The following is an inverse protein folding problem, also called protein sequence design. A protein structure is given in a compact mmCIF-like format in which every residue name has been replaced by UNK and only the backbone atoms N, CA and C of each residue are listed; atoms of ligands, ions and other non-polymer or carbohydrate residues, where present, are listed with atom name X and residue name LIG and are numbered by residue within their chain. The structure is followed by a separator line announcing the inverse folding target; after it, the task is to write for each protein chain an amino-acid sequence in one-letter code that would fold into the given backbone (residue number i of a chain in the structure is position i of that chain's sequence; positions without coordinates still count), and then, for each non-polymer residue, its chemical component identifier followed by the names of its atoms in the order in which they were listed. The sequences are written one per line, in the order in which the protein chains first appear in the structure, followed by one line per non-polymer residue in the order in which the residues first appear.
data_IF_587866769990
#
_entry.id   IF_587866769990
#
_cell.length_a   1.000
_cell.length_b   1.000
_cell.length_c   1.000
_cell.angle_alpha   90.00
_cell.angle_beta   90.00
_cell.angle_gamma   90.00
#
_symmetry.space_group_name_H-M   'P 1'
#
loop_
_entity.id
_entity.type
_entity.pdbx_description
1 polymer ?
2 water ?
#
# COMPACT_ATOMS: atom_id res chain seq x y z
N UNK A 6 6.75 17.90 -5.34
CA UNK A 6 7.43 16.64 -5.03
C UNK A 6 6.61 15.77 -4.07
N UNK A 7 6.42 14.51 -4.43
CA UNK A 7 5.50 13.61 -3.73
C UNK A 7 5.81 13.38 -2.23
N UNK A 8 7.04 12.98 -1.92
CA UNK A 8 7.43 12.76 -0.53
C UNK A 8 7.40 14.05 0.32
N UNK A 9 7.97 15.14 -0.21
CA UNK A 9 7.94 16.42 0.50
C UNK A 9 6.52 16.85 0.81
N UNK A 10 5.65 16.64 -0.17
CA UNK A 10 4.28 17.14 -0.06
C UNK A 10 3.55 16.38 1.03
N UNK A 11 3.85 15.10 1.17
CA UNK A 11 3.24 14.28 2.20
C UNK A 11 3.76 14.68 3.57
N UNK A 12 5.08 14.82 3.67
CA UNK A 12 5.70 15.22 4.91
C UNK A 12 5.20 16.60 5.33
N UNK A 13 5.08 17.53 4.38
CA UNK A 13 4.68 18.91 4.71
C UNK A 13 3.25 18.96 5.26
N UNK A 14 2.37 18.10 4.73
CA UNK A 14 0.99 18.05 5.21
C UNK A 14 0.95 17.64 6.68
N UNK A 15 1.93 16.85 7.10
CA UNK A 15 1.98 16.40 8.49
C UNK A 15 3.07 17.10 9.30
N UNK A 16 3.48 18.27 8.83
CA UNK A 16 4.47 19.11 9.52
C UNK A 16 5.76 18.35 9.80
N UNK A 17 6.30 17.68 8.79
CA UNK A 17 7.50 16.89 8.97
C UNK A 17 8.53 17.19 7.87
N UNK A 18 9.79 16.87 8.14
CA UNK A 18 10.85 17.04 7.16
C UNK A 18 11.47 15.71 6.80
N UNK A 19 12.19 15.67 5.69
CA UNK A 19 12.96 14.48 5.34
C UNK A 19 14.04 14.24 6.39
N UNK A 20 14.60 15.33 6.90
CA UNK A 20 15.62 15.24 7.95
C UNK A 20 15.12 14.41 9.12
N UNK A 21 13.90 14.71 9.57
CA UNK A 21 13.28 13.97 10.66
C UNK A 21 13.09 12.49 10.30
N UNK A 22 12.57 12.23 9.11
CA UNK A 22 12.41 10.86 8.62
C UNK A 22 13.75 10.12 8.66
N UNK A 23 14.78 10.80 8.18
CA UNK A 23 16.14 10.27 8.09
C UNK A 23 16.72 9.90 9.46
N UNK A 24 16.40 10.71 10.47
CA UNK A 24 16.94 10.50 11.81
C UNK A 24 16.18 9.40 12.53
N UNK A 25 14.91 9.24 12.19
CA UNK A 25 14.09 8.16 12.75
C UNK A 25 14.48 6.81 12.15
N UNK A 26 14.80 6.81 10.86
CA UNK A 26 14.99 5.57 10.11
C UNK A 26 16.43 5.15 9.85
N UNK A 27 17.36 6.10 9.87
CA UNK A 27 18.73 5.81 9.49
C UNK A 27 18.93 5.87 7.98
N UNK A 28 17.88 6.16 7.23
CA UNK A 28 18.01 6.39 5.80
C UNK A 28 18.70 7.73 5.55
N UNK A 29 19.72 7.74 4.69
CA UNK A 29 20.51 8.94 4.44
C UNK A 29 19.72 10.03 3.72
N UNK A 30 20.06 11.28 3.98
CA UNK A 30 19.39 12.41 3.35
C UNK A 30 19.43 12.33 1.82
N UNK A 31 20.57 11.90 1.26
CA UNK A 31 20.69 11.81 -0.19
C UNK A 31 19.70 10.77 -0.74
N UNK A 32 19.51 9.68 0.00
CA UNK A 32 18.59 8.64 -0.43
C UNK A 32 17.16 9.18 -0.42
N UNK A 33 16.82 9.94 0.61
CA UNK A 33 15.46 10.50 0.72
C UNK A 33 15.25 11.58 -0.32
N UNK A 34 16.31 12.32 -0.62
CA UNK A 34 16.29 13.29 -1.70
C UNK A 34 15.95 12.61 -3.02
N UNK A 35 16.62 11.48 -3.27
CA UNK A 35 16.34 10.72 -4.47
C UNK A 35 14.92 10.17 -4.40
N UNK A 36 14.51 9.66 -3.24
CA UNK A 36 13.15 9.15 -3.01
C UNK A 36 12.08 10.16 -3.37
N UNK A 37 12.33 11.40 -2.99
CA UNK A 37 11.43 12.52 -3.26
C UNK A 37 11.17 12.77 -4.76
N UNK A 38 12.05 12.27 -5.61
CA UNK A 38 11.94 12.47 -7.07
C UNK A 38 11.18 11.31 -7.76
N UNK A 39 10.99 10.23 -7.03
CA UNK A 39 10.37 9.02 -7.60
C UNK A 39 8.84 9.11 -7.68
N UNK A 40 8.25 8.55 -8.77
CA UNK A 40 6.80 8.40 -8.80
C UNK A 40 6.33 7.37 -7.76
N UNK A 41 5.05 7.43 -7.39
CA UNK A 41 4.54 6.56 -6.34
C UNK A 41 4.73 5.07 -6.66
N UNK A 42 4.69 4.69 -7.94
CA UNK A 42 4.83 3.25 -8.26
C UNK A 42 6.19 2.67 -7.86
N UNK A 43 7.16 3.54 -7.58
CA UNK A 43 8.49 3.06 -7.18
C UNK A 43 8.64 2.93 -5.66
N UNK A 44 7.65 3.41 -4.94
CA UNK A 44 7.68 3.29 -3.47
C UNK A 44 7.62 1.85 -3.02
N UNK A 45 8.41 1.53 -1.99
CA UNK A 45 8.39 0.21 -1.39
C UNK A 45 7.44 0.16 -0.19
N UNK A 46 7.01 -1.04 0.16
CA UNK A 46 6.23 -1.23 1.36
C UNK A 46 7.05 -0.72 2.57
N UNK A 47 8.37 -0.96 2.54
CA UNK A 47 9.25 -0.46 3.61
C UNK A 47 9.08 1.04 3.85
N UNK A 48 9.08 1.83 2.78
CA UNK A 48 9.03 3.30 2.96
C UNK A 48 7.62 3.70 3.43
N UNK A 49 6.59 3.00 2.97
CA UNK A 49 5.23 3.24 3.44
C UNK A 49 5.12 3.00 4.95
N UNK A 50 5.78 1.95 5.42
CA UNK A 50 5.74 1.63 6.83
C UNK A 50 6.46 2.73 7.61
N UNK A 51 7.60 3.19 7.09
CA UNK A 51 8.37 4.28 7.72
C UNK A 51 7.50 5.53 7.82
N UNK A 52 6.80 5.83 6.74
CA UNK A 52 5.90 6.99 6.70
C UNK A 52 4.70 6.82 7.62
N UNK A 53 4.18 5.59 7.74
CA UNK A 53 3.11 5.31 8.68
C UNK A 53 3.57 5.54 10.13
N UNK A 54 4.78 5.09 10.43
CA UNK A 54 5.31 5.21 11.78
C UNK A 54 5.45 6.67 12.21
N UNK A 55 5.91 7.52 11.29
CA UNK A 55 6.23 8.89 11.67
C UNK A 55 5.00 9.80 11.62
N UNK A 56 4.06 9.48 10.75
CA UNK A 56 2.86 10.30 10.57
C UNK A 56 1.74 9.95 11.54
N UNK A 57 1.68 8.70 11.97
CA UNK A 57 0.57 8.23 12.77
C UNK A 57 -0.60 7.70 11.95
N UNK A 58 -0.51 7.79 10.64
CA UNK A 58 -1.55 7.22 9.78
C UNK A 58 -1.27 5.74 9.53
N UNK A 59 -2.32 4.97 9.25
CA UNK A 59 -2.13 3.60 8.83
C UNK A 59 -1.49 3.57 7.46
N UNK A 60 -0.89 2.44 7.11
CA UNK A 60 -0.25 2.31 5.80
C UNK A 60 -1.26 2.61 4.69
N UNK A 61 -2.52 2.22 4.90
CA UNK A 61 -3.57 2.47 3.92
C UNK A 61 -3.79 3.95 3.70
N UNK A 62 -3.92 4.68 4.78
CA UNK A 62 -4.13 6.11 4.67
C UNK A 62 -2.88 6.79 4.11
N UNK A 63 -1.69 6.35 4.52
CA UNK A 63 -0.45 6.86 3.89
C UNK A 63 -0.53 6.66 2.37
N UNK A 64 -0.85 5.44 1.96
CA UNK A 64 -0.98 5.12 0.54
C UNK A 64 -2.01 6.01 -0.17
N UNK A 65 -3.21 6.14 0.40
CA UNK A 65 -4.22 6.99 -0.20
C UNK A 65 -3.81 8.47 -0.28
N UNK A 66 -3.15 8.98 0.75
CA UNK A 66 -2.75 10.37 0.75
C UNK A 66 -1.70 10.60 -0.33
N UNK A 67 -0.82 9.62 -0.48
CA UNK A 67 0.18 9.66 -1.54
C UNK A 67 -0.49 9.58 -2.91
N UNK A 68 -1.48 8.69 -3.04
CA UNK A 68 -2.22 8.53 -4.28
C UNK A 68 -2.93 9.83 -4.63
N UNK A 69 -3.54 10.44 -3.61
CA UNK A 69 -4.27 11.69 -3.79
C UNK A 69 -3.33 12.78 -4.29
N UNK A 70 -2.18 12.93 -3.64
CA UNK A 70 -1.18 13.90 -4.06
C UNK A 70 -0.73 13.63 -5.50
N UNK A 71 -0.34 12.40 -5.80
CA UNK A 71 0.05 12.09 -7.18
C UNK A 71 -1.07 12.37 -8.20
N UNK A 72 -2.31 12.10 -7.81
CA UNK A 72 -3.45 12.30 -8.70
C UNK A 72 -3.63 13.77 -9.03
N UNK A 73 -3.41 14.63 -8.05
CA UNK A 73 -3.58 16.06 -8.28
C UNK A 73 -2.55 16.63 -9.25
N UNK A 74 -1.50 15.87 -9.55
CA UNK A 74 -0.49 16.32 -10.51
C UNK A 74 -0.53 15.50 -11.80
N UNK A 75 -1.36 14.46 -11.83
CA UNK A 75 -1.43 13.63 -13.02
C UNK A 75 -2.25 14.32 -14.11
N UNK A 76 -1.88 14.05 -15.36
CA UNK A 76 -2.56 14.64 -16.52
C UNK A 76 -3.96 14.06 -16.73
N UNK A 77 -4.22 12.90 -16.11
CA UNK A 77 -5.50 12.22 -16.23
C UNK A 77 -5.89 12.07 -17.69
N UNK A 78 -4.90 11.67 -18.49
CA UNK A 78 -5.12 11.38 -19.91
C UNK A 78 -5.75 12.55 -20.66
N UNK A 79 -5.36 13.76 -20.29
CA UNK A 79 -5.83 14.96 -20.94
C UNK A 79 -6.92 15.68 -20.17
N UNK A 80 -7.48 15.04 -19.16
CA UNK A 80 -8.59 15.65 -18.41
C UNK A 80 -8.14 16.73 -17.41
N UNK A 81 -6.90 16.67 -16.95
CA UNK A 81 -6.40 17.72 -16.04
C UNK A 81 -6.53 19.09 -16.69
N UNK A 82 -6.02 19.20 -17.91
CA UNK A 82 -6.13 20.43 -18.70
C UNK A 82 -7.57 20.86 -18.84
N UNK A 83 -8.46 19.91 -19.12
CA UNK A 83 -9.86 20.23 -19.36
C UNK A 83 -10.56 20.71 -18.10
N UNK A 84 -10.34 20.03 -16.99
CA UNK A 84 -10.98 20.38 -15.73
C UNK A 84 -10.51 21.74 -15.20
N UNK A 85 -9.22 22.03 -15.39
CA UNK A 85 -8.67 23.31 -14.95
C UNK A 85 -9.13 24.48 -15.83
N UNK A 86 -9.30 24.21 -17.12
CA UNK A 86 -9.77 25.26 -18.04
C UNK A 86 -11.12 25.80 -17.62
N UNK A 87 -11.95 24.91 -17.07
CA UNK A 87 -13.29 25.29 -16.64
C UNK A 87 -13.39 25.29 -15.12
N UNK A 88 -12.24 25.15 -14.46
CA UNK A 88 -12.10 25.09 -13.01
C UNK A 88 -13.25 24.31 -12.35
N UNK A 89 -13.31 23.02 -12.69
CA UNK A 89 -14.31 22.09 -12.16
C UNK A 89 -13.64 20.99 -11.34
N UNK A 90 -14.39 20.38 -10.43
CA UNK A 90 -13.86 19.30 -9.62
C UNK A 90 -14.86 18.17 -9.41
N UNK A 91 -14.47 16.96 -9.81
CA UNK A 91 -15.26 15.76 -9.60
C UNK A 91 -14.38 14.70 -8.92
N UNK A 92 -14.16 14.85 -7.60
CA UNK A 92 -13.23 14.08 -6.78
C UNK A 92 -13.25 12.56 -7.04
N UNK A 93 -14.40 11.92 -6.84
CA UNK A 93 -14.53 10.47 -7.00
C UNK A 93 -14.16 10.00 -8.40
N UNK A 94 -14.67 10.69 -9.41
CA UNK A 94 -14.48 10.27 -10.79
C UNK A 94 -13.04 10.51 -11.21
N UNK A 95 -12.46 11.62 -10.78
CA UNK A 95 -11.07 11.94 -11.10
C UNK A 95 -10.14 10.88 -10.51
N UNK A 96 -10.43 10.50 -9.28
CA UNK A 96 -9.60 9.51 -8.60
C UNK A 96 -9.74 8.15 -9.27
N UNK A 97 -10.95 7.79 -9.68
CA UNK A 97 -11.15 6.51 -10.34
C UNK A 97 -10.46 6.47 -11.70
N UNK A 98 -10.49 7.58 -12.43
CA UNK A 98 -9.74 7.69 -13.68
C UNK A 98 -8.23 7.52 -13.44
N UNK A 99 -7.72 8.18 -12.39
CA UNK A 99 -6.32 8.04 -11.98
C UNK A 99 -6.00 6.57 -11.70
N UNK A 100 -6.85 5.92 -10.90
CA UNK A 100 -6.69 4.50 -10.58
C UNK A 100 -6.52 3.62 -11.81
N UNK A 101 -7.44 3.79 -12.77
CA UNK A 101 -7.41 3.01 -14.01
C UNK A 101 -6.13 3.27 -14.80
N UNK A 102 -5.73 4.53 -14.90
CA UNK A 102 -4.52 4.87 -15.62
C UNK A 102 -3.30 4.18 -14.98
N UNK A 103 -3.27 4.14 -13.65
CA UNK A 103 -2.13 3.54 -12.96
C UNK A 103 -2.15 2.02 -13.07
N UNK A 104 -3.36 1.44 -13.14
CA UNK A 104 -3.50 0.01 -13.38
C UNK A 104 -2.92 -0.36 -14.75
N UNK A 105 -3.31 0.37 -15.80
CA UNK A 105 -2.79 0.10 -17.14
C UNK A 105 -1.27 0.21 -17.17
N UNK A 106 -0.74 1.23 -16.52
CA UNK A 106 0.70 1.43 -16.46
C UNK A 106 1.42 0.23 -15.79
N UNK A 107 0.81 -0.34 -14.75
CA UNK A 107 1.39 -1.51 -14.10
C UNK A 107 1.31 -2.75 -15.00
N UNK A 108 0.53 -2.67 -16.07
CA UNK A 108 0.50 -3.75 -17.06
C UNK A 108 1.28 -3.34 -18.32
N UNK A 109 2.13 -2.33 -18.18
CA UNK A 109 2.95 -1.78 -19.28
C UNK A 109 2.10 -1.42 -20.50
N UNK A 110 0.94 -0.85 -20.24
CA UNK A 110 0.05 -0.39 -21.30
C UNK A 110 -0.15 1.11 -21.20
N UNK A 111 0.22 1.86 -22.23
CA UNK A 111 0.06 3.29 -22.14
C UNK A 111 -1.38 3.67 -22.50
N UNK A 112 -1.90 4.66 -21.80
CA UNK A 112 -3.24 5.16 -22.04
C UNK A 112 -3.13 6.42 -22.88
N UNK A 113 -3.61 6.35 -24.12
CA UNK A 113 -3.59 7.49 -25.01
C UNK A 113 -4.49 8.58 -24.45
N UNK A 114 -4.03 9.84 -24.55
CA UNK A 114 -4.80 10.98 -24.04
C UNK A 114 -6.13 11.13 -24.76
N UNK A 115 -7.17 11.51 -24.04
CA UNK A 115 -8.42 11.87 -24.68
C UNK A 115 -8.24 13.25 -25.30
N UNK A 116 -8.97 13.55 -26.38
CA UNK A 116 -8.81 14.82 -27.06
C UNK A 116 -10.10 15.60 -26.95
N UNK A 117 -10.03 16.92 -26.98
CA UNK A 117 -11.21 17.75 -26.74
C UNK A 117 -11.28 18.95 -27.68
N UNK A 118 -10.54 18.86 -28.78
CA UNK A 118 -10.47 19.95 -29.76
C UNK A 118 -11.85 20.44 -30.19
N UNK A 119 -12.77 19.51 -30.42
CA UNK A 119 -14.11 19.93 -30.84
C UNK A 119 -14.92 20.42 -29.65
N UNK A 120 -14.76 19.75 -28.53
CA UNK A 120 -15.36 20.18 -27.26
C UNK A 120 -15.06 21.64 -26.98
N UNK A 121 -13.78 22.02 -27.04
CA UNK A 121 -13.35 23.35 -26.61
C UNK A 121 -13.61 24.46 -27.63
N UNK A 122 -14.22 24.13 -28.76
CA UNK A 122 -14.60 25.15 -29.74
C UNK A 122 -16.11 25.28 -29.85
N UNK A 123 -16.82 24.57 -28.98
CA UNK A 123 -18.27 24.67 -28.90
C UNK A 123 -18.67 25.41 -27.63
N UNK A 124 -19.80 26.09 -27.68
CA UNK A 124 -20.34 26.73 -26.49
C UNK A 124 -20.97 25.68 -25.57
N UNK A 125 -20.73 25.83 -24.26
CA UNK A 125 -21.32 24.94 -23.27
C UNK A 125 -22.02 25.73 -22.18
N UNK A 126 -23.34 25.87 -22.31
CA UNK A 126 -24.16 26.54 -21.30
C UNK A 126 -24.20 25.72 -20.01
N UNK A 127 -23.99 24.42 -20.12
CA UNK A 127 -23.84 23.57 -18.95
C UNK A 127 -22.50 22.85 -19.04
N UNK A 128 -21.44 23.59 -18.72
CA UNK A 128 -20.08 23.07 -18.84
C UNK A 128 -19.80 21.99 -17.78
N UNK A 129 -20.45 22.10 -16.63
CA UNK A 129 -20.30 21.13 -15.55
C UNK A 129 -20.82 19.76 -15.96
N UNK A 130 -22.05 19.73 -16.45
CA UNK A 130 -22.69 18.48 -16.84
C UNK A 130 -21.99 17.87 -18.05
N UNK A 131 -21.53 18.74 -18.95
CA UNK A 131 -20.85 18.29 -20.17
C UNK A 131 -19.53 17.62 -19.84
N UNK A 132 -18.73 18.26 -19.00
CA UNK A 132 -17.43 17.69 -18.64
C UNK A 132 -17.61 16.44 -17.79
N UNK A 133 -18.59 16.45 -16.89
CA UNK A 133 -18.93 15.24 -16.11
C UNK A 133 -19.25 14.07 -17.02
N UNK A 134 -20.07 14.31 -18.05
CA UNK A 134 -20.45 13.22 -18.94
C UNK A 134 -19.21 12.67 -19.66
N UNK A 135 -18.33 13.56 -20.12
CA UNK A 135 -17.13 13.11 -20.82
C UNK A 135 -16.23 12.30 -19.90
N UNK A 136 -16.14 12.71 -18.64
CA UNK A 136 -15.32 12.00 -17.69
C UNK A 136 -15.91 10.63 -17.35
N UNK A 137 -17.23 10.60 -17.16
CA UNK A 137 -17.90 9.33 -16.90
C UNK A 137 -17.74 8.34 -18.05
N UNK A 138 -17.82 8.83 -19.29
CA UNK A 138 -17.65 7.93 -20.42
C UNK A 138 -16.21 7.51 -20.65
N UNK A 139 -15.27 8.41 -20.35
CA UNK A 139 -13.86 8.01 -20.37
C UNK A 139 -13.60 6.84 -19.41
N UNK A 140 -14.18 6.91 -18.22
CA UNK A 140 -14.02 5.85 -17.23
C UNK A 140 -14.70 4.57 -17.70
N UNK A 141 -15.87 4.72 -18.33
CA UNK A 141 -16.61 3.57 -18.82
C UNK A 141 -15.78 2.85 -19.88
N UNK A 142 -15.20 3.64 -20.78
CA UNK A 142 -14.44 3.08 -21.89
C UNK A 142 -13.17 2.38 -21.37
N UNK A 143 -12.49 3.01 -20.44
CA UNK A 143 -11.29 2.43 -19.85
C UNK A 143 -11.60 1.16 -19.09
N UNK A 144 -12.77 1.10 -18.47
CA UNK A 144 -13.18 -0.11 -17.76
C UNK A 144 -13.42 -1.24 -18.73
N UNK A 145 -14.00 -0.93 -19.89
CA UNK A 145 -14.23 -1.92 -20.93
C UNK A 145 -12.89 -2.46 -21.43
N UNK A 146 -11.94 -1.55 -21.67
CA UNK A 146 -10.64 -1.93 -22.19
C UNK A 146 -9.87 -2.76 -21.17
N UNK A 147 -10.01 -2.40 -19.90
CA UNK A 147 -9.38 -3.13 -18.81
C UNK A 147 -9.92 -4.57 -18.76
N UNK A 148 -11.22 -4.71 -18.97
CA UNK A 148 -11.84 -6.03 -18.94
C UNK A 148 -11.37 -6.96 -20.06
N UNK A 149 -11.07 -6.41 -21.23
CA UNK A 149 -10.58 -7.23 -22.33
C UNK A 149 -9.18 -7.77 -22.10
N UNK A 150 -8.50 -7.26 -21.08
CA UNK A 150 -7.17 -7.75 -20.72
C UNK A 150 -7.25 -9.00 -19.86
N UNK A 151 -8.37 -9.12 -19.15
CA UNK A 151 -8.49 -10.08 -18.06
C UNK A 151 -9.15 -11.37 -18.52
N UNK B 6 6.61 -18.66 0.22
CA UNK B 6 6.75 -17.75 -0.91
C UNK B 6 5.50 -16.87 -1.04
N UNK B 7 5.68 -15.59 -0.77
CA UNK B 7 4.59 -14.64 -0.61
C UNK B 7 3.76 -14.44 -1.88
N UNK B 8 4.44 -14.12 -2.97
CA UNK B 8 3.77 -13.84 -4.23
C UNK B 8 2.95 -15.02 -4.73
N UNK B 9 3.55 -16.20 -4.74
CA UNK B 9 2.88 -17.42 -5.15
C UNK B 9 1.65 -17.74 -4.32
N UNK B 10 1.75 -17.56 -3.00
CA UNK B 10 0.60 -17.84 -2.13
C UNK B 10 -0.58 -16.88 -2.41
N UNK B 11 -0.28 -15.60 -2.64
CA UNK B 11 -1.32 -14.64 -2.99
C UNK B 11 -2.04 -15.06 -4.29
N UNK B 12 -1.25 -15.36 -5.32
CA UNK B 12 -1.78 -15.77 -6.61
C UNK B 12 -2.61 -17.04 -6.47
N UNK B 13 -2.06 -18.04 -5.79
CA UNK B 13 -2.75 -19.33 -5.61
C UNK B 13 -4.09 -19.15 -4.90
N UNK B 14 -4.15 -18.23 -3.94
CA UNK B 14 -5.38 -17.96 -3.19
C UNK B 14 -6.45 -17.42 -4.13
N UNK B 15 -6.03 -16.78 -5.21
CA UNK B 15 -6.98 -16.23 -6.18
C UNK B 15 -7.05 -17.08 -7.45
N UNK B 16 -6.56 -18.31 -7.38
CA UNK B 16 -6.55 -19.25 -8.50
C UNK B 16 -5.85 -18.63 -9.71
N UNK B 17 -4.76 -17.93 -9.44
CA UNK B 17 -3.92 -17.32 -10.48
C UNK B 17 -2.51 -17.88 -10.45
N UNK B 18 -1.79 -17.73 -11.57
CA UNK B 18 -0.44 -18.25 -11.70
C UNK B 18 0.51 -17.15 -12.15
N UNK B 19 1.81 -17.38 -11.97
CA UNK B 19 2.81 -16.44 -12.45
C UNK B 19 2.72 -16.29 -13.97
N UNK B 20 2.36 -17.39 -14.65
CA UNK B 20 2.12 -17.37 -16.09
C UNK B 20 1.10 -16.31 -16.47
N UNK B 21 -0.05 -16.32 -15.80
CA UNK B 21 -1.10 -15.35 -16.11
C UNK B 21 -0.62 -13.92 -15.78
N UNK B 22 0.13 -13.77 -14.70
CA UNK B 22 0.56 -12.43 -14.30
C UNK B 22 1.58 -11.89 -15.33
N UNK B 23 2.48 -12.77 -15.74
CA UNK B 23 3.44 -12.46 -16.79
C UNK B 23 2.71 -12.11 -18.08
N UNK B 24 1.72 -12.91 -18.45
CA UNK B 24 0.97 -12.70 -19.69
C UNK B 24 0.29 -11.35 -19.70
N UNK B 25 -0.30 -10.98 -18.56
CA UNK B 25 -0.97 -9.69 -18.43
C UNK B 25 -0.01 -8.50 -18.52
N UNK B 26 1.14 -8.60 -17.86
CA UNK B 26 1.98 -7.45 -17.62
C UNK B 26 3.23 -7.38 -18.49
N UNK B 27 3.56 -8.48 -19.16
CA UNK B 27 4.84 -8.57 -19.84
C UNK B 27 6.05 -8.68 -18.90
N UNK B 28 5.80 -8.77 -17.59
CA UNK B 28 6.91 -9.02 -16.66
C UNK B 28 7.45 -10.43 -16.87
N UNK B 29 8.75 -10.55 -17.09
CA UNK B 29 9.36 -11.84 -17.40
C UNK B 29 9.14 -12.85 -16.27
N UNK B 30 9.15 -14.13 -16.61
CA UNK B 30 8.91 -15.12 -15.59
C UNK B 30 10.16 -15.18 -14.68
N UNK B 31 11.32 -14.85 -15.22
CA UNK B 31 12.52 -14.70 -14.39
C UNK B 31 12.36 -13.64 -13.30
N UNK B 32 11.88 -12.46 -13.70
CA UNK B 32 11.62 -11.37 -12.76
C UNK B 32 10.62 -11.78 -11.71
N UNK B 33 9.55 -12.48 -12.11
CA UNK B 33 8.52 -12.84 -11.15
C UNK B 33 9.08 -13.89 -10.20
N UNK B 34 10.00 -14.70 -10.69
CA UNK B 34 10.62 -15.70 -9.83
C UNK B 34 11.45 -15.04 -8.74
N UNK B 35 12.25 -14.04 -9.11
CA UNK B 35 13.00 -13.26 -8.15
C UNK B 35 12.05 -12.54 -7.20
N UNK B 36 10.94 -12.05 -7.73
CA UNK B 36 9.96 -11.34 -6.93
C UNK B 36 9.41 -12.22 -5.81
N UNK B 37 9.26 -13.49 -6.12
CA UNK B 37 8.62 -14.43 -5.23
C UNK B 37 9.48 -14.70 -3.99
N UNK B 38 10.77 -14.40 -4.09
CA UNK B 38 11.72 -14.62 -3.00
C UNK B 38 11.92 -13.42 -2.08
N UNK B 39 11.36 -12.27 -2.45
CA UNK B 39 11.58 -11.05 -1.68
C UNK B 39 10.63 -10.93 -0.50
N UNK B 40 11.12 -10.40 0.63
CA UNK B 40 10.19 -10.12 1.71
C UNK B 40 9.25 -9.00 1.29
N UNK B 41 8.11 -8.91 1.94
CA UNK B 41 7.10 -7.95 1.59
C UNK B 41 7.65 -6.49 1.60
N UNK B 42 8.55 -6.20 2.54
CA UNK B 42 9.02 -4.80 2.66
C UNK B 42 9.72 -4.31 1.40
N UNK B 43 10.13 -5.23 0.52
CA UNK B 43 10.72 -4.82 -0.76
C UNK B 43 9.71 -4.68 -1.93
N UNK B 44 8.47 -5.10 -1.74
CA UNK B 44 7.48 -4.98 -2.81
C UNK B 44 7.25 -3.51 -3.12
N UNK B 45 7.11 -3.17 -4.40
CA UNK B 45 6.80 -1.81 -4.83
C UNK B 45 5.29 -1.61 -5.02
N UNK B 46 4.86 -0.36 -5.04
CA UNK B 46 3.49 -0.03 -5.38
C UNK B 46 3.15 -0.52 -6.79
N UNK B 47 4.16 -0.53 -7.67
CA UNK B 47 3.95 -1.04 -9.04
C UNK B 47 3.44 -2.48 -9.03
N UNK B 48 4.11 -3.36 -8.28
CA UNK B 48 3.71 -4.76 -8.29
C UNK B 48 2.39 -4.91 -7.53
N UNK B 49 2.17 -4.12 -6.47
CA UNK B 49 0.86 -4.14 -5.84
C UNK B 49 -0.26 -3.77 -6.84
N UNK B 50 -0.02 -2.75 -7.68
CA UNK B 50 -1.00 -2.38 -8.72
C UNK B 50 -1.23 -3.47 -9.76
N UNK B 51 -0.15 -4.13 -10.20
CA UNK B 51 -0.29 -5.27 -11.11
C UNK B 51 -1.17 -6.35 -10.50
N UNK B 52 -0.93 -6.61 -9.22
CA UNK B 52 -1.66 -7.67 -8.52
C UNK B 52 -3.13 -7.27 -8.35
N UNK B 53 -3.35 -5.98 -8.12
CA UNK B 53 -4.68 -5.40 -7.98
C UNK B 53 -5.44 -5.57 -9.28
N UNK B 54 -4.77 -5.27 -10.39
CA UNK B 54 -5.35 -5.38 -11.71
C UNK B 54 -5.81 -6.81 -11.98
N UNK B 55 -4.94 -7.78 -11.73
CA UNK B 55 -5.28 -9.14 -12.09
C UNK B 55 -6.27 -9.79 -11.13
N UNK B 56 -6.31 -9.33 -9.88
CA UNK B 56 -7.11 -10.02 -8.85
C UNK B 56 -8.46 -9.37 -8.61
N UNK B 57 -8.61 -8.11 -8.99
CA UNK B 57 -9.85 -7.39 -8.74
C UNK B 57 -9.87 -6.70 -7.38
N UNK B 58 -8.82 -6.92 -6.59
CA UNK B 58 -8.68 -6.29 -5.27
C UNK B 58 -8.14 -4.87 -5.39
N UNK B 59 -8.59 -3.98 -4.51
CA UNK B 59 -7.96 -2.68 -4.38
C UNK B 59 -6.49 -2.87 -3.99
N UNK B 60 -5.66 -1.89 -4.27
CA UNK B 60 -4.25 -1.99 -3.88
C UNK B 60 -4.11 -2.22 -2.37
N UNK B 61 -4.95 -1.53 -1.60
CA UNK B 61 -4.94 -1.67 -0.14
C UNK B 61 -5.30 -3.10 0.32
N UNK B 62 -6.25 -3.73 -0.36
CA UNK B 62 -6.63 -5.10 -0.01
C UNK B 62 -5.55 -6.09 -0.47
N UNK B 63 -4.89 -5.82 -1.60
CA UNK B 63 -3.74 -6.66 -2.01
C UNK B 63 -2.68 -6.67 -0.91
N UNK B 64 -2.33 -5.49 -0.44
CA UNK B 64 -1.27 -5.36 0.54
C UNK B 64 -1.67 -6.08 1.82
N UNK B 65 -2.92 -5.90 2.23
CA UNK B 65 -3.39 -6.54 3.44
C UNK B 65 -3.32 -8.07 3.36
N UNK B 66 -3.65 -8.62 2.19
CA UNK B 66 -3.59 -10.08 2.01
C UNK B 66 -2.14 -10.54 2.03
N UNK B 67 -1.25 -9.75 1.43
CA UNK B 67 0.18 -10.08 1.45
C UNK B 67 0.70 -10.02 2.89
N UNK B 68 0.29 -8.99 3.62
CA UNK B 68 0.64 -8.86 5.05
C UNK B 68 0.13 -10.04 5.88
N UNK B 69 -1.12 -10.46 5.63
CA UNK B 69 -1.74 -11.57 6.36
C UNK B 69 -0.96 -12.86 6.11
N UNK B 70 -0.56 -13.09 4.86
CA UNK B 70 0.28 -14.23 4.54
C UNK B 70 1.65 -14.15 5.22
N UNK B 71 2.29 -12.98 5.15
CA UNK B 71 3.62 -12.86 5.77
C UNK B 71 3.50 -13.08 7.27
N UNK B 72 2.43 -12.54 7.84
CA UNK B 72 2.19 -12.61 9.28
C UNK B 72 2.07 -14.06 9.81
N UNK B 73 1.48 -14.94 9.01
CA UNK B 73 1.35 -16.34 9.41
C UNK B 73 2.70 -17.00 9.54
N UNK B 74 3.70 -16.43 8.88
CA UNK B 74 5.04 -16.97 8.94
C UNK B 74 5.93 -16.25 9.96
N UNK B 75 5.43 -15.19 10.57
CA UNK B 75 6.22 -14.36 11.49
C UNK B 75 6.27 -14.94 12.90
N UNK B 76 7.42 -14.83 13.56
CA UNK B 76 7.59 -15.32 14.94
C UNK B 76 6.77 -14.54 15.97
N UNK B 77 6.31 -13.34 15.60
CA UNK B 77 5.54 -12.47 16.51
C UNK B 77 6.30 -12.19 17.78
N UNK B 78 7.60 -11.97 17.65
CA UNK B 78 8.49 -11.68 18.78
C UNK B 78 8.36 -12.71 19.90
N UNK B 79 8.13 -13.97 19.54
CA UNK B 79 8.04 -15.05 20.51
C UNK B 79 6.64 -15.61 20.75
N UNK B 80 5.61 -14.86 20.37
CA UNK B 80 4.24 -15.28 20.68
C UNK B 80 3.75 -16.43 19.82
N UNK B 81 4.28 -16.55 18.60
CA UNK B 81 3.89 -17.65 17.72
C UNK B 81 4.13 -19.01 18.38
N UNK B 82 5.31 -19.16 18.98
CA UNK B 82 5.64 -20.40 19.69
C UNK B 82 4.61 -20.67 20.80
N UNK B 83 4.25 -19.62 21.53
CA UNK B 83 3.31 -19.75 22.62
C UNK B 83 1.91 -20.11 22.10
N UNK B 84 1.43 -19.33 21.14
CA UNK B 84 0.12 -19.57 20.54
C UNK B 84 0.01 -20.98 19.97
N UNK B 85 1.04 -21.42 19.26
CA UNK B 85 1.05 -22.74 18.64
C UNK B 85 1.02 -23.86 19.70
N UNK B 86 1.64 -23.62 20.85
CA UNK B 86 1.66 -24.63 21.90
C UNK B 86 0.24 -25.01 22.31
N UNK B 87 -0.61 -24.01 22.49
CA UNK B 87 -1.95 -24.21 22.99
C UNK B 87 -2.99 -24.16 21.89
N UNK B 88 -2.52 -24.09 20.64
CA UNK B 88 -3.40 -24.14 19.48
C UNK B 88 -4.38 -22.97 19.52
N UNK B 89 -3.88 -21.79 19.89
CA UNK B 89 -4.71 -20.61 20.05
C UNK B 89 -4.61 -19.69 18.85
N UNK B 90 -5.65 -18.88 18.66
CA UNK B 90 -5.66 -17.90 17.59
C UNK B 90 -6.40 -16.63 17.99
N UNK B 91 -5.69 -15.52 17.90
CA UNK B 91 -6.24 -14.20 18.14
C UNK B 91 -5.93 -13.38 16.90
N UNK B 92 -6.67 -13.59 15.82
CA UNK B 92 -6.35 -13.02 14.50
C UNK B 92 -6.08 -11.51 14.53
N UNK B 93 -6.88 -10.78 15.28
CA UNK B 93 -6.81 -9.32 15.29
C UNK B 93 -5.55 -8.86 16.01
N UNK B 94 -5.37 -9.34 17.23
CA UNK B 94 -4.23 -8.95 18.05
C UNK B 94 -2.91 -9.48 17.51
N UNK B 95 -2.91 -10.67 16.92
CA UNK B 95 -1.69 -11.16 16.30
C UNK B 95 -1.26 -10.22 15.16
N UNK B 96 -2.23 -9.78 14.35
CA UNK B 96 -1.92 -8.92 13.21
C UNK B 96 -1.42 -7.55 13.67
N UNK B 97 -2.02 -7.04 14.73
CA UNK B 97 -1.58 -5.79 15.33
C UNK B 97 -0.13 -5.89 15.82
N UNK B 98 0.19 -6.98 16.51
CA UNK B 98 1.54 -7.19 17.00
C UNK B 98 2.50 -7.25 15.81
N UNK B 99 2.15 -8.03 14.80
CA UNK B 99 2.88 -8.08 13.53
C UNK B 99 3.11 -6.69 12.95
N UNK B 100 2.05 -5.89 12.91
CA UNK B 100 2.13 -4.57 12.29
C UNK B 100 3.11 -3.67 13.05
N UNK B 101 3.08 -3.74 14.38
CA UNK B 101 3.99 -2.96 15.21
C UNK B 101 5.45 -3.38 15.01
N UNK B 102 5.70 -4.68 14.92
CA UNK B 102 7.06 -5.17 14.69
C UNK B 102 7.62 -4.73 13.32
N UNK B 103 6.77 -4.74 12.31
CA UNK B 103 7.22 -4.31 10.98
C UNK B 103 7.50 -2.82 10.93
N UNK B 104 6.75 -2.05 11.71
CA UNK B 104 6.99 -0.63 11.82
C UNK B 104 8.36 -0.38 12.40
N UNK B 105 8.73 -1.12 13.44
CA UNK B 105 10.03 -0.90 14.07
C UNK B 105 11.13 -1.30 13.12
N UNK B 106 10.91 -2.39 12.40
CA UNK B 106 11.83 -2.81 11.35
C UNK B 106 12.10 -1.69 10.32
N UNK B 107 11.05 -0.97 9.92
CA UNK B 107 11.18 0.09 8.92
C UNK B 107 11.95 1.30 9.42
N UNK B 108 12.11 1.38 10.75
CA UNK B 108 12.97 2.40 11.32
C UNK B 108 14.27 1.76 11.79
N UNK B 109 14.51 0.54 11.31
CA UNK B 109 15.75 -0.18 11.56
C UNK B 109 15.98 -0.41 13.06
N UNK B 110 14.88 -0.72 13.75
CA UNK B 110 14.90 -0.84 15.20
C UNK B 110 14.59 -2.27 15.66
N UNK B 111 15.55 -2.81 16.39
CA UNK B 111 15.49 -4.13 17.03
C UNK B 111 14.28 -4.31 17.93
N UNK B 112 13.50 -5.36 17.71
CA UNK B 112 12.45 -5.74 18.66
C UNK B 112 12.86 -7.00 19.39
N UNK B 113 13.31 -6.84 20.63
CA UNK B 113 13.66 -7.97 21.47
C UNK B 113 12.48 -8.93 21.64
N UNK B 114 12.73 -10.24 21.56
CA UNK B 114 11.61 -11.18 21.73
C UNK B 114 11.03 -11.12 23.15
N UNK B 115 9.71 -11.27 23.28
CA UNK B 115 9.12 -11.42 24.61
C UNK B 115 9.44 -12.81 25.13
N UNK B 116 9.70 -12.92 26.43
CA UNK B 116 9.98 -14.22 27.05
C UNK B 116 8.89 -14.60 28.04
N UNK B 117 8.73 -15.90 28.27
CA UNK B 117 7.60 -16.38 29.04
C UNK B 117 8.03 -17.34 30.14
N UNK B 118 9.21 -17.10 30.69
CA UNK B 118 9.74 -17.93 31.77
C UNK B 118 8.80 -17.92 32.96
N UNK B 119 8.36 -16.74 33.35
CA UNK B 119 7.36 -16.59 34.40
C UNK B 119 6.05 -17.28 34.01
N UNK B 120 5.57 -16.96 32.81
CA UNK B 120 4.28 -17.45 32.35
C UNK B 120 4.14 -18.97 32.43
N UNK B 121 5.17 -19.70 32.03
CA UNK B 121 5.04 -21.14 31.85
C UNK B 121 5.47 -21.93 33.08
N UNK B 122 5.71 -21.22 34.18
CA UNK B 122 5.88 -21.87 35.48
C UNK B 122 4.56 -21.74 36.22
N UNK B 123 4.07 -20.50 36.27
CA UNK B 123 2.74 -20.15 36.76
C UNK B 123 1.67 -21.01 36.09
N UNK B 124 0.59 -21.32 36.82
CA UNK B 124 -0.49 -22.14 36.27
C UNK B 124 -1.65 -21.23 35.83
N UNK B 125 -2.45 -21.73 34.89
CA UNK B 125 -3.51 -20.94 34.30
C UNK B 125 -4.80 -21.74 34.20
N UNK B 126 -5.87 -21.25 34.82
CA UNK B 126 -7.14 -21.95 34.74
C UNK B 126 -7.78 -21.73 33.37
N UNK B 127 -7.64 -20.52 32.85
CA UNK B 127 -8.08 -20.23 31.49
C UNK B 127 -6.89 -19.82 30.65
N UNK B 128 -6.25 -20.80 30.02
CA UNK B 128 -5.03 -20.55 29.27
C UNK B 128 -5.28 -19.59 28.11
N UNK B 129 -6.47 -19.67 27.51
CA UNK B 129 -6.84 -18.79 26.41
C UNK B 129 -6.86 -17.34 26.88
N UNK B 130 -7.54 -17.09 27.99
CA UNK B 130 -7.64 -15.75 28.53
C UNK B 130 -6.27 -15.20 28.91
N UNK B 131 -5.46 -16.02 29.56
CA UNK B 131 -4.16 -15.55 30.02
C UNK B 131 -3.20 -15.25 28.88
N UNK B 132 -3.23 -16.05 27.83
CA UNK B 132 -2.39 -15.75 26.68
C UNK B 132 -2.90 -14.50 26.00
N UNK B 133 -4.22 -14.35 25.90
CA UNK B 133 -4.79 -13.14 25.30
C UNK B 133 -4.30 -11.91 26.05
N UNK B 134 -4.26 -12.00 27.37
CA UNK B 134 -3.85 -10.86 28.17
C UNK B 134 -2.35 -10.58 28.03
N UNK B 135 -1.54 -11.63 27.94
CA UNK B 135 -0.11 -11.45 27.71
C UNK B 135 0.14 -10.79 26.35
N UNK B 136 -0.65 -11.18 25.37
CA UNK B 136 -0.52 -10.66 24.02
C UNK B 136 -0.90 -9.17 23.97
N UNK B 137 -1.98 -8.81 24.65
CA UNK B 137 -2.40 -7.42 24.67
C UNK B 137 -1.41 -6.55 25.44
N UNK B 138 -0.87 -7.07 26.53
CA UNK B 138 0.17 -6.38 27.27
C UNK B 138 1.42 -6.15 26.44
N UNK B 139 1.76 -7.12 25.58
CA UNK B 139 2.88 -6.95 24.67
C UNK B 139 2.60 -5.83 23.69
N UNK B 140 1.39 -5.83 23.13
CA UNK B 140 0.99 -4.81 22.17
C UNK B 140 1.11 -3.43 22.79
N UNK B 141 0.68 -3.33 24.04
CA UNK B 141 0.77 -2.08 24.81
C UNK B 141 2.22 -1.63 24.98
N UNK B 142 3.09 -2.58 25.34
CA UNK B 142 4.52 -2.28 25.48
C UNK B 142 5.11 -1.72 24.18
N UNK B 143 4.69 -2.29 23.06
CA UNK B 143 5.22 -1.84 21.79
C UNK B 143 4.68 -0.48 21.44
N UNK B 144 3.39 -0.26 21.73
CA UNK B 144 2.74 1.01 21.42
C UNK B 144 3.39 2.13 22.19
N UNK B 145 3.73 1.85 23.45
CA UNK B 145 4.43 2.81 24.30
C UNK B 145 5.81 3.09 23.76
N UNK B 146 6.56 2.03 23.43
CA UNK B 146 7.88 2.17 22.83
C UNK B 146 7.79 3.02 21.56
N UNK B 147 6.73 2.79 20.80
CA UNK B 147 6.50 3.57 19.59
C UNK B 147 6.35 5.06 19.90
N UNK B 148 5.53 5.40 20.88
CA UNK B 148 5.23 6.80 21.18
C UNK B 148 6.35 7.52 21.91
N UNK B 149 7.44 6.82 22.17
CA UNK B 149 8.58 7.44 22.83
C UNK B 149 9.71 7.62 21.83
N UNK B 150 9.49 7.08 20.63
CA UNK B 150 10.33 7.37 19.46
C UNK B 150 9.94 8.73 18.92
N UNK B 151 8.64 8.93 18.87
CA UNK B 151 8.04 10.06 18.21
C UNK B 151 8.03 11.29 19.11
#
# INVERSE_FOLDING_TARGET
GSMTIKLLDEFLKKHDLTRYQLSKLTGISQNTLKDQNEKPLNKYTVSILRSLSLISGLSVSDVLFELEDIEKNSDDLAGFKHLLDKYKLSFPAQEFELYCLIKEFESANIEVLPFTFNRFENEEHVNIKKDVCKALENAITVLKEKKNELL
GSMTIKLLDEFLKKHDLTRYQLSKLTGISQNTLKDQNEKPLNKYTVSILRSLSLISGLSVSDVLFELEDIEKNSDDLAGFKHLLDKYKLSFPAQEFELYCLIKEFESANIEVLPFTFNRFENEEHVNIKKDVCKALENAITVLKEKKNELL
#
